data_IF_517448740785
#
_entry.id   IF_517448740785
#
_cell.length_a   1.000
_cell.length_b   1.000
_cell.length_c   1.000
_cell.angle_alpha   90.00
_cell.angle_beta   90.00
_cell.angle_gamma   90.00
#
_symmetry.space_group_name_H-M   'P 1'
#
loop_
_entity.id
_entity.type
_entity.pdbx_description
1 polymer ?
#
# COMPACT_ATOMS: atom_id res chain seq x y z
N UNK A 1 -25.51 23.35 33.10
CA UNK A 1 -25.01 22.17 32.96
C UNK A 1 -25.79 21.49 31.91
N UNK A 2 -26.86 21.42 31.76
CA UNK A 2 -27.87 20.82 30.33
C UNK A 2 -27.36 21.25 29.07
N UNK A 3 -26.47 22.56 28.82
CA UNK A 3 -26.50 23.04 27.50
C UNK A 3 -24.93 22.46 27.40
N UNK A 4 -24.16 22.61 28.19
CA UNK A 4 -22.75 22.18 27.99
C UNK A 4 -22.58 20.39 27.87
N UNK A 5 -23.62 19.89 28.24
CA UNK A 5 -23.59 18.36 27.78
C UNK A 5 -24.02 18.11 26.53
N UNK A 6 -25.26 18.83 25.98
CA UNK A 6 -25.56 18.60 25.13
C UNK A 6 -24.92 19.29 23.86
N UNK A 7 -24.28 19.85 23.84
CA UNK A 7 -22.71 20.68 22.97
C UNK A 7 -21.82 19.66 22.86
N UNK A 8 -21.58 19.36 24.15
CA UNK A 8 -20.44 17.86 24.03
C UNK A 8 -20.71 17.02 23.39
N UNK A 9 -22.01 16.76 23.30
CA UNK A 9 -22.98 15.25 22.66
C UNK A 9 -22.29 15.40 21.16
N UNK A 10 -23.27 17.01 20.73
CA UNK A 10 -23.09 17.50 19.25
C UNK A 10 -22.01 17.28 18.61
N UNK A 11 -20.66 17.76 19.61
CA UNK A 11 -19.12 17.42 18.98
C UNK A 11 -18.87 16.38 18.90
N UNK A 12 -18.97 15.50 19.97
CA UNK A 12 -18.41 14.50 19.95
C UNK A 12 -19.22 13.39 18.76
N UNK A 13 -20.46 13.82 18.03
CA UNK A 13 -21.28 13.40 17.25
C UNK A 13 -20.28 13.24 15.89
N UNK A 14 -20.26 14.65 15.34
CA UNK A 14 -19.92 15.68 14.48
C UNK A 14 -18.23 14.68 14.20
N UNK A 15 -17.31 14.44 15.23
CA UNK A 15 -16.22 13.86 15.23
C UNK A 15 -16.16 12.59 14.83
N UNK A 16 -17.34 11.56 15.42
CA UNK A 16 -17.54 10.32 14.83
C UNK A 16 -18.02 10.56 13.01
N UNK A 17 -18.81 11.31 12.70
CA UNK A 17 -19.06 11.26 11.58
C UNK A 17 -18.33 11.37 10.20
N UNK A 18 -17.51 12.65 11.04
CA UNK A 18 -15.91 12.74 10.30
C UNK A 18 -15.39 11.88 9.77
N UNK A 19 -14.95 11.39 10.45
CA UNK A 19 -14.07 10.13 10.76
C UNK A 19 -14.58 8.90 10.21
N UNK A 20 -16.16 8.61 10.34
CA UNK A 20 -16.61 7.74 9.51
C UNK A 20 -16.23 8.03 8.07
N UNK A 21 -16.93 9.47 7.43
CA UNK A 21 -16.26 9.67 6.14
C UNK A 21 -14.86 10.02 5.85
N UNK A 22 -14.39 10.30 6.26
CA UNK A 22 -12.36 10.11 5.86
C UNK A 22 -11.99 8.84 5.87
N UNK A 23 -12.37 7.73 6.87
CA UNK A 23 -12.18 6.32 5.96
C UNK A 23 -13.09 5.75 5.31
N UNK A 24 -13.93 6.32 4.91
CA UNK A 24 -14.83 6.12 3.32
C UNK A 24 -14.13 6.24 1.94
N UNK A 25 -13.60 7.30 2.39
CA UNK A 25 -12.79 8.29 1.39
C UNK A 25 -11.27 8.27 1.05
N UNK A 26 -10.89 8.19 1.92
CA UNK A 26 -8.79 8.09 1.95
C UNK A 26 -8.53 7.14 2.51
N UNK A 27 -7.37 6.39 2.11
CA UNK A 27 -6.57 5.29 3.00
C UNK A 27 -5.65 5.71 4.08
N UNK A 28 -5.52 6.53 3.96
CA UNK A 28 -5.02 6.94 5.35
C UNK A 28 -5.50 8.58 6.12
N UNK A 29 -5.96 8.48 7.49
CA UNK A 29 -6.40 9.61 8.15
C UNK A 29 -6.20 11.04 8.02
N UNK A 30 -6.41 11.88 7.54
CA UNK A 30 -5.50 13.30 7.22
C UNK A 30 -5.18 13.74 8.25
N UNK A 31 -5.28 13.61 9.54
CA UNK A 31 -5.08 13.89 11.09
C UNK A 31 -3.53 13.07 11.64
N UNK A 32 -4.15 12.05 11.31
CA UNK A 32 -2.74 11.25 11.66
C UNK A 32 -1.93 10.91 10.64
N UNK A 33 -1.92 11.50 9.77
CA UNK A 33 -1.03 10.60 8.59
C UNK A 33 0.22 11.43 8.79
N UNK A 34 1.73 10.77 8.86
CA UNK A 34 2.53 10.78 8.78
C UNK A 34 3.16 10.21 7.72
N UNK A 35 3.94 11.07 7.13
CA UNK A 35 4.71 11.10 5.69
C UNK A 35 5.77 10.03 6.29
N UNK A 36 6.61 9.02 4.78
CA UNK A 36 7.69 8.28 5.09
C UNK A 36 7.70 8.11 3.79
N UNK A 37 8.34 7.02 3.58
CA UNK A 37 9.05 6.45 2.10
C UNK A 37 8.30 5.88 1.28
N UNK A 38 7.65 5.16 2.36
CA UNK A 38 6.42 3.98 1.74
C UNK A 38 5.33 5.12 1.08
N UNK A 39 5.35 6.12 2.42
CA UNK A 39 4.02 7.04 1.79
C UNK A 39 4.54 8.23 2.19
N UNK A 40 5.21 8.30 0.72
CA UNK A 40 6.09 10.40 0.23
C UNK A 40 5.32 10.99 -0.07
N UNK A 41 3.71 10.73 -1.32
CA UNK A 41 3.11 11.66 -1.30
C UNK A 41 2.39 12.24 -0.16
N UNK A 42 1.22 13.00 -0.51
CA UNK A 42 0.67 14.55 0.59
C UNK A 42 -0.56 13.25 0.43
N UNK A 43 -1.29 12.66 2.03
CA UNK A 43 -2.64 12.08 2.26
C UNK A 43 -3.69 12.11 1.35
N UNK A 44 -3.46 13.21 0.65
CA UNK A 44 -4.81 13.18 -0.21
C UNK A 44 -4.54 12.51 -1.95
N UNK A 45 -3.47 11.81 -2.03
CA UNK A 45 -3.17 10.98 -3.05
C UNK A 45 -3.65 9.64 -2.82
N UNK A 46 -4.14 9.59 -1.69
CA UNK A 46 -4.55 7.93 -1.32
C UNK A 46 -6.08 7.75 -0.96
N UNK A 47 -6.63 8.04 -2.24
CA UNK A 47 -8.18 7.99 -2.05
C UNK A 47 -8.56 6.52 -2.51
N UNK A 48 -9.92 6.39 -2.07
CA UNK A 48 -10.79 5.08 -2.96
C UNK A 48 -11.69 6.38 -3.73
N UNK A 49 -11.91 5.77 -5.04
CA UNK A 49 -12.05 4.00 -5.36
C UNK A 49 -10.09 3.64 -5.64
N UNK A 50 -9.83 2.71 -5.15
CA UNK A 50 -8.62 2.22 -5.72
C UNK A 50 -8.45 0.87 -6.07
N UNK A 51 -7.81 0.26 -6.80
CA UNK A 51 -7.45 -1.36 -7.07
C UNK A 51 -5.67 -1.52 -6.75
N UNK A 52 -5.73 -2.87 -6.34
CA UNK A 52 -4.49 -3.57 -6.30
C UNK A 52 -4.37 -4.54 -7.83
N UNK A 53 -3.02 -4.50 -8.80
CA UNK A 53 -3.29 -5.02 -9.84
C UNK A 53 -1.29 -5.71 -9.70
N UNK A 54 -1.47 -7.11 -9.16
CA UNK A 54 -0.13 -7.98 -9.21
C UNK A 54 0.41 -8.74 -10.78
N UNK A 55 1.69 -8.08 -10.89
CA UNK A 55 2.24 -8.57 -12.29
C UNK A 55 3.34 -9.33 -11.80
N UNK A 56 3.55 -10.68 -13.08
CA UNK A 56 4.85 -11.08 -13.08
C UNK A 56 5.57 -10.58 -14.37
N UNK A 57 6.59 -10.34 -14.24
CA UNK A 57 7.32 -10.60 -15.14
C UNK A 57 7.80 -12.26 -15.96
N UNK A 58 7.53 -11.79 -17.11
CA UNK A 58 7.35 -13.44 -18.25
C UNK A 58 8.09 -12.94 -19.30
N UNK A 59 8.64 -13.62 -19.96
CA UNK A 59 9.53 -13.62 -21.34
C UNK A 59 8.85 -12.64 -22.16
N UNK A 60 7.71 -12.29 -22.27
CA UNK A 60 7.26 -11.20 -23.29
C UNK A 60 6.77 -10.06 -22.51
N UNK A 61 7.28 -9.49 -21.09
CA UNK A 61 6.69 -8.78 -20.06
C UNK A 61 6.34 -8.88 -19.00
N UNK A 62 5.79 -7.76 -18.47
CA UNK A 62 5.27 -7.82 -17.55
C UNK A 62 3.26 -8.19 -17.96
N UNK A 63 2.81 -9.49 -17.05
CA UNK A 63 1.82 -9.94 -17.07
C UNK A 63 1.02 -9.69 -15.74
N UNK A 64 -0.40 -9.50 -15.92
CA UNK A 64 -1.10 -9.42 -14.85
C UNK A 64 -1.87 -10.48 -15.02
N UNK A 65 -1.54 -11.26 -13.21
CA UNK A 65 -1.95 -12.24 -12.59
C UNK A 65 -2.95 -12.03 -11.53
N UNK A 66 -3.14 -10.73 -11.43
CA UNK A 66 -4.73 -10.92 -10.58
C UNK A 66 -5.01 -9.09 -10.56
N UNK A 67 -6.17 -8.56 -10.05
CA UNK A 67 -6.80 -7.98 -9.79
C UNK A 67 -7.54 -7.76 -8.60
N UNK A 68 -7.70 -6.59 -7.77
CA UNK A 68 -8.35 -6.86 -6.51
C UNK A 68 -8.93 -5.19 -6.27
N UNK A 69 -10.31 -5.32 -5.54
CA UNK A 69 -10.69 -4.41 -5.00
C UNK A 69 -10.49 -4.34 -4.13
N UNK A 70 -10.37 -4.85 -2.66
CA UNK A 70 -10.27 -4.76 -1.29
C UNK A 70 -9.54 -4.05 -0.39
N UNK A 71 -10.18 -2.93 -0.39
CA UNK A 71 -9.81 -1.92 1.25
C UNK A 71 -8.93 -2.33 2.25
N UNK A 72 -9.17 -3.60 2.36
CA UNK A 72 -8.37 -4.29 3.54
C UNK A 72 -7.30 -4.74 3.07
N UNK A 73 -6.65 -5.34 2.02
CA UNK A 73 -6.04 -5.90 1.30
C UNK A 73 -4.83 -4.52 0.85
N UNK A 74 -5.03 -3.37 0.18
CA UNK A 74 -4.42 -2.42 0.47
C UNK A 74 -4.19 -2.11 1.80
N UNK A 75 -4.91 -1.64 2.96
CA UNK A 75 -4.40 -1.00 4.39
C UNK A 75 -3.31 -1.64 4.55
N UNK A 76 -3.32 -3.50 4.78
CA UNK A 76 -2.65 -4.56 4.90
C UNK A 76 -1.35 -4.39 4.26
N UNK A 77 -1.47 -4.41 3.42
CA UNK A 77 -0.25 -3.89 2.23
C UNK A 77 0.78 -2.81 2.61
N UNK A 78 0.23 -1.83 3.09
CA UNK A 78 1.05 -0.54 3.20
C UNK A 78 1.06 -0.46 5.20
N UNK A 79 0.59 -1.09 5.72
CA UNK A 79 0.67 -1.19 7.46
C UNK A 79 1.89 -2.57 7.38
N UNK A 80 2.40 -3.51 6.90
CA UNK A 80 3.36 -4.73 6.15
C UNK A 80 4.40 -3.85 5.98
N UNK A 81 4.71 -3.09 4.95
CA UNK A 81 5.73 -2.66 4.49
C UNK A 81 6.30 -1.69 5.70
N UNK A 82 5.10 -0.70 6.11
CA UNK A 82 5.19 0.22 7.51
C UNK A 82 5.72 -0.09 8.77
N UNK A 83 5.87 -1.56 8.73
CA UNK A 83 6.38 -2.06 10.36
C UNK A 83 7.74 -1.67 10.25
N UNK A 84 8.55 -1.90 9.03
CA UNK A 84 9.81 -2.15 9.25
C UNK A 84 10.10 -0.66 8.94
N UNK A 85 10.67 0.30 9.88
CA UNK A 85 11.17 1.28 9.83
C UNK A 85 12.80 1.85 9.15
N UNK A 86 13.74 0.64 9.04
CA UNK A 86 14.91 0.37 8.97
C UNK A 86 15.02 0.18 7.08
N UNK A 87 14.95 1.40 6.29
CA UNK A 87 15.50 0.85 4.88
C UNK A 87 16.96 0.41 4.89
N UNK A 88 16.81 -0.66 4.08
CA UNK A 88 17.91 -1.51 3.71
C UNK A 88 18.40 -0.61 2.54
N UNK A 89 19.99 -0.25 2.24
CA UNK A 89 20.59 0.12 1.40
C UNK A 89 21.03 -0.91 0.65
N UNK A 90 20.77 -0.78 -1.06
CA UNK A 90 21.06 -1.71 -1.96
C UNK A 90 22.26 -2.31 -2.32
N UNK A 91 23.03 -1.72 -1.04
CA UNK A 91 24.59 -2.44 -1.11
C UNK A 91 24.38 -3.19 -0.29
N UNK A 92 23.79 -4.04 0.91
CA UNK A 92 23.58 -5.11 2.52
C UNK A 92 23.41 -6.45 1.37
N UNK A 93 24.12 -7.31 1.92
CA UNK A 93 24.24 -8.71 2.00
C UNK A 93 22.99 -9.53 1.89
N UNK A 94 21.67 -8.11 2.10
CA UNK A 94 20.51 -8.94 1.78
C UNK A 94 20.14 -9.05 0.64
N UNK A 95 20.76 -8.26 -0.28
CA UNK A 95 20.65 -8.31 -1.97
C UNK A 95 21.36 -8.61 -2.58
N UNK A 96 22.53 -9.92 -2.53
CA UNK A 96 22.99 -10.08 -3.88
C UNK A 96 21.65 -11.18 -4.48
N UNK A 97 21.39 -10.06 -5.96
CA UNK A 97 21.12 -10.38 -6.89
C UNK A 97 20.85 -11.63 -7.81
N UNK A 98 21.22 -12.76 -7.02
CA UNK A 98 21.44 -13.98 -8.22
C UNK A 98 20.28 -14.64 -8.36
N UNK A 99 20.54 -15.44 -9.21
CA UNK A 99 19.41 -16.44 -10.39
C UNK A 99 18.46 -16.83 -9.53
N UNK A 100 18.51 -17.09 -7.95
CA UNK A 100 18.05 -18.52 -7.31
C UNK A 100 16.80 -17.16 -6.43
N UNK A 101 16.34 -16.05 -7.03
CA UNK A 101 15.67 -15.04 -6.46
C UNK A 101 14.07 -15.22 -6.80
N UNK A 102 13.89 -16.20 -7.82
CA UNK A 102 13.21 -16.54 -8.97
C UNK A 102 12.58 -15.52 -9.85
N UNK A 103 11.13 -15.12 -9.96
CA UNK A 103 10.98 -13.85 -11.49
C UNK A 103 10.85 -13.06 -10.40
N UNK A 104 10.81 -11.89 -11.01
CA UNK A 104 10.29 -10.58 -10.39
C UNK A 104 9.06 -10.28 -10.53
N UNK A 105 8.02 -9.60 -9.88
CA UNK A 105 7.11 -9.47 -9.29
C UNK A 105 6.85 -7.68 -8.94
N UNK A 106 5.62 -7.58 -9.46
CA UNK A 106 5.15 -6.04 -9.57
C UNK A 106 3.74 -5.95 -8.80
N UNK A 107 3.90 -5.23 -7.67
CA UNK A 107 2.42 -4.67 -7.17
C UNK A 107 2.17 -3.28 -7.25
N UNK A 108 1.13 -2.75 -7.92
CA UNK A 108 0.91 -1.47 -8.37
C UNK A 108 -0.63 -1.22 -7.83
N UNK A 109 -0.69 -0.59 -6.41
CA UNK A 109 -1.66 0.31 -6.26
C UNK A 109 -2.24 1.08 -6.91
N UNK A 110 -3.47 1.61 -7.58
CA UNK A 110 -3.86 2.88 -8.40
C UNK A 110 -5.18 3.10 -7.75
N UNK A 111 -5.39 4.68 -7.97
CA UNK A 111 -6.92 5.26 -8.36
C UNK A 111 -7.65 4.77 -9.34
N UNK A 112 -9.00 4.65 -9.10
CA UNK A 112 -9.74 4.54 -9.79
C UNK A 112 -10.38 5.66 -10.17
N UNK A 113 -10.38 5.99 -11.25
CA UNK A 113 -10.98 7.13 -11.78
C UNK A 113 -12.98 7.07 -12.71
N UNK A 114 -13.19 5.79 -12.15
CA UNK A 114 -14.47 5.27 -11.92
C UNK A 114 -14.29 3.83 -11.54
N UNK A 115 -15.52 3.65 -10.93
CA UNK A 115 -15.57 1.92 -10.67
C UNK A 115 -16.06 1.15 -11.94
N UNK A 116 -16.25 1.25 -13.02
CA UNK A 116 -16.01 0.54 -13.86
C UNK A 116 -14.89 0.70 -15.09
N UNK A 117 -14.02 1.86 -14.93
CA UNK A 117 -13.22 1.98 -16.23
C UNK A 117 -11.63 1.59 -14.57
N UNK A 118 -10.77 0.31 -14.95
CA UNK A 118 -9.87 0.23 -14.12
C UNK A 118 -8.67 1.12 -14.57
N UNK A 119 -8.47 1.72 -14.87
CA UNK A 119 -7.46 3.07 -15.35
C UNK A 119 -7.78 4.18 -14.23
N UNK A 120 -6.53 4.42 -13.73
CA UNK A 120 -6.16 5.82 -13.40
C UNK A 120 -4.61 5.73 -12.84
N UNK A 121 -4.49 7.19 -12.05
CA UNK A 121 -3.00 6.89 -11.33
C UNK A 121 -2.37 6.10 -10.72
N UNK A 122 -1.42 5.94 -10.49
CA UNK A 122 -0.23 4.97 -9.77
C UNK A 122 -0.66 5.81 -8.41
N UNK A 123 -0.65 5.24 -7.50
CA UNK A 123 -0.69 5.55 -5.68
C UNK A 123 0.93 5.22 -5.22
N UNK A 124 0.96 4.15 -5.71
CA UNK A 124 1.92 3.39 -5.00
C UNK A 124 2.73 1.98 -5.80
N UNK A 125 3.89 1.53 -5.76
CA UNK A 125 3.95 0.25 -6.46
C UNK A 125 5.04 -0.14 -5.57
N UNK A 126 5.50 -1.31 -5.72
CA UNK A 126 6.81 -1.89 -5.64
C UNK A 126 6.98 -3.24 -5.89
N UNK A 127 8.49 -3.53 -6.34
CA UNK A 127 8.81 -4.91 -7.03
C UNK A 127 9.60 -6.13 -6.32
N UNK A 128 9.27 -6.79 -6.50
CA UNK A 128 9.76 -8.11 -5.69
C UNK A 128 10.27 -9.31 -5.89
N UNK A 129 10.92 -9.89 -5.65
CA UNK A 129 11.56 -11.38 -6.24
C UNK A 129 10.77 -12.38 -5.71
N UNK A 130 9.91 -13.61 -5.90
CA UNK A 130 9.01 -14.82 -5.39
C UNK A 130 10.21 -15.06 -4.43
N UNK A 131 11.51 -15.87 -4.48
CA UNK A 131 12.05 -15.95 -3.21
C UNK A 131 13.00 -15.26 -2.79
N UNK A 132 12.62 -13.75 -2.91
CA UNK A 132 13.34 -12.76 -2.25
C UNK A 132 12.54 -12.58 -0.47
N UNK A 133 13.02 -11.63 -0.09
CA UNK A 133 12.82 -10.97 1.59
C UNK A 133 12.69 -9.52 1.64
N UNK A 134 12.77 -8.98 0.41
CA UNK A 134 12.24 -7.55 0.51
C UNK A 134 11.97 -6.56 -0.98
N UNK A 135 11.18 -5.95 -0.73
CA UNK A 135 10.54 -5.67 -1.65
C UNK A 135 11.66 -4.46 -2.15
N UNK A 136 11.31 -3.28 -3.50
CA UNK A 136 12.02 -2.50 -4.25
C UNK A 136 10.87 -1.48 -3.94
N UNK A 137 11.12 -0.78 -3.35
CA UNK A 137 10.16 0.62 -3.17
C UNK A 137 10.54 1.60 -3.64
N UNK A 138 11.72 2.03 -4.15
CA UNK A 138 12.69 3.31 -4.86
C UNK A 138 13.21 2.86 -6.45
N UNK A 139 12.88 1.56 -6.96
CA UNK A 139 13.37 1.43 -7.95
C UNK A 139 15.09 1.69 -8.42
N UNK A 140 15.13 0.61 -7.17
CA UNK A 140 16.64 -0.10 -7.10
C UNK A 140 17.82 0.54 -6.12
N UNK A 141 16.74 1.71 -5.58
CA UNK A 141 17.76 2.80 -4.75
C UNK A 141 16.81 2.35 -3.05
N UNK A 142 16.14 1.86 -2.87
CA UNK A 142 15.45 1.70 -1.94
C UNK A 142 14.87 0.13 -1.81
N UNK A 143 15.13 -0.54 -0.67
CA UNK A 143 14.36 -1.78 -0.24
C UNK A 143 13.93 -1.70 1.23
N UNK A 144 12.67 -1.70 1.48
CA UNK A 144 12.21 -2.34 2.62
C UNK A 144 11.69 -4.36 2.56
N UNK A 145 12.07 -4.89 4.06
CA UNK A 145 12.17 -6.22 4.34
C UNK A 145 10.68 -6.59 4.32
N UNK A 146 10.17 -8.05 3.50
CA UNK A 146 8.91 -8.11 3.63
C UNK A 146 8.76 -8.92 4.70
N UNK A 147 7.76 -9.06 5.37
CA UNK A 147 6.92 -9.76 6.40
C UNK A 147 6.73 -11.05 5.95
N UNK A 148 6.80 -11.80 7.11
CA UNK A 148 6.04 -13.67 6.59
C UNK A 148 4.57 -13.45 6.40
N UNK A 149 3.89 -12.21 6.92
CA UNK A 149 2.45 -11.74 6.74
C UNK A 149 2.06 -11.39 5.79
N UNK A 150 2.98 -10.68 4.77
CA UNK A 150 2.69 -10.13 3.54
C UNK A 150 3.55 -10.66 2.33
N UNK A 151 3.90 -11.90 2.59
CA UNK A 151 4.60 -13.07 2.48
C UNK A 151 3.84 -14.14 1.26
N UNK A 152 2.74 -14.31 2.80
CA UNK A 152 1.89 -15.15 2.96
C UNK A 152 0.96 -14.43 1.67
N UNK A 153 0.57 -13.14 1.81
CA UNK A 153 -0.56 -12.62 0.88
C UNK A 153 0.14 -12.55 -0.44
N UNK A 154 1.32 -12.56 -0.29
CA UNK A 154 2.35 -12.08 -1.82
C UNK A 154 1.75 -13.47 -2.78
N UNK A 155 2.72 -14.62 -1.99
CA UNK A 155 2.61 -16.48 -2.51
C UNK A 155 0.90 -16.57 -2.88
N UNK A 156 -0.19 -16.33 -2.14
CA UNK A 156 -1.25 -16.66 -2.49
C UNK A 156 -1.91 -16.50 -4.24
N UNK A 157 -0.75 -15.34 -4.91
CA UNK A 157 -1.41 -14.80 -5.99
C UNK A 157 0.06 -15.02 -6.96
N UNK A 158 0.63 -16.21 -6.87
CA UNK A 158 1.23 -16.85 -7.94
C UNK A 158 0.60 -18.13 -8.12
#
# INVERSE_FOLDING_TARGET
>A
MRRIGITAILISVLILLSSIFINQKFIFNPILFEQDKITSNDWSIYRYPAQIEYLSFEENGWTETSRVNDKKEIHFIFNELKKHKETVSSESDFFNRNKEMGKEKLVVIRHLTSQKEGEGPIIFQFSYYENGNAADVGNGVEFVPISDELKVLLEKLN
#
